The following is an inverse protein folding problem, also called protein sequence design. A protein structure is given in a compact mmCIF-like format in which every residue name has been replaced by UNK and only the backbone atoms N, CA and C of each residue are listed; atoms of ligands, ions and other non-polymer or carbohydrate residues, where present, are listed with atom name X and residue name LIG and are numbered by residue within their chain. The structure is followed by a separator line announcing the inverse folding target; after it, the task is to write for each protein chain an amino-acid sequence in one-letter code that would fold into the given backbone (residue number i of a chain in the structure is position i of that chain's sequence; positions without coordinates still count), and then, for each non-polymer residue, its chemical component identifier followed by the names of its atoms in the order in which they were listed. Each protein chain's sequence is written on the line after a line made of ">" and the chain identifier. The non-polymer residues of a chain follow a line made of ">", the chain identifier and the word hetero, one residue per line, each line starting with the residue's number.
data_IF_383883455605
#
_entry.id   IF_383883455605
#
_cell.length_a   1.000
_cell.length_b   1.000
_cell.length_c   1.000
_cell.angle_alpha   90.00
_cell.angle_beta   90.00
_cell.angle_gamma   90.00
#
_symmetry.space_group_name_H-M   'P 1'
#
loop_
_entity.id
_entity.type
_entity.pdbx_description
1 polymer ?
#
# COMPACT_ATOMS: atom_id res chain seq x y z
N UNK A 1 -16.23 -18.51 -31.32
CA UNK A 1 -16.86 -18.28 -32.64
C UNK A 1 -15.85 -20.01 -32.80
N UNK A 2 -16.58 -20.76 -33.14
CA UNK A 2 -16.38 -22.05 -33.66
C UNK A 2 -16.35 -22.51 -34.78
N UNK A 3 -16.29 -23.36 -36.01
CA UNK A 3 -16.16 -23.91 -37.10
C UNK A 3 -17.76 -24.45 -37.76
N UNK A 4 -18.35 -23.60 -38.99
CA UNK A 4 -19.22 -23.49 -38.91
C UNK A 4 -19.82 -25.38 -39.09
N UNK A 5 -20.18 -26.22 -37.54
CA UNK A 5 -20.46 -27.00 -37.64
C UNK A 5 -22.27 -27.15 -38.24
N UNK A 6 -22.63 -26.26 -37.09
CA UNK A 6 -24.27 -26.51 -37.45
C UNK A 6 -24.76 -26.28 -39.17
N UNK A 7 -24.13 -25.78 -39.94
CA UNK A 7 -24.42 -25.75 -41.78
C UNK A 7 -24.40 -27.17 -42.38
N UNK A 8 -25.46 -27.75 -42.71
CA UNK A 8 -25.00 -29.04 -43.51
C UNK A 8 -24.36 -28.54 -45.10
N UNK A 9 -23.85 -29.57 -45.93
CA UNK A 9 -23.36 -28.71 -47.03
C UNK A 9 -22.04 -28.01 -47.00
N UNK A 10 -21.60 -27.35 -46.51
CA UNK A 10 -20.23 -26.31 -46.38
C UNK A 10 -18.73 -27.73 -46.09
N UNK A 11 -18.91 -29.00 -46.61
CA UNK A 11 -17.94 -29.17 -47.25
C UNK A 11 -16.81 -29.62 -46.18
N UNK A 12 -16.92 -29.43 -44.59
CA UNK A 12 -16.27 -29.39 -43.61
C UNK A 12 -15.74 -31.31 -43.42
N UNK A 13 -14.47 -31.24 -43.83
CA UNK A 13 -13.89 -32.67 -43.50
C UNK A 13 -12.84 -32.61 -42.20
N UNK A 14 -13.25 -33.46 -41.32
CA UNK A 14 -12.63 -33.25 -39.79
C UNK A 14 -13.03 -32.41 -39.23
N UNK A 15 -14.04 -31.22 -39.27
CA UNK A 15 -14.49 -30.45 -38.56
C UNK A 15 -13.71 -28.89 -39.18
N UNK A 16 -12.33 -29.32 -40.26
CA UNK A 16 -12.52 -28.04 -40.95
C UNK A 16 -12.26 -28.21 -42.55
N UNK A 17 -12.00 -26.89 -42.50
CA UNK A 17 -12.32 -26.34 -43.82
C UNK A 17 -12.02 -27.21 -45.17
N UNK A 18 -12.28 -28.04 -46.24
CA UNK A 18 -11.58 -28.56 -47.24
C UNK A 18 -11.84 -28.11 -48.75
N UNK A 19 -10.83 -28.33 -49.84
CA UNK A 19 -10.71 -27.86 -50.92
C UNK A 19 -11.54 -28.65 -51.89
N UNK A 20 -12.47 -28.41 -52.90
CA UNK A 20 -12.81 -29.27 -54.07
C UNK A 20 -12.30 -30.42 -54.55
N UNK A 21 -12.44 -31.38 -54.75
CA UNK A 21 -11.67 -32.64 -55.25
C UNK A 21 -12.09 -32.61 -56.39
N UNK A 22 -12.05 -32.50 -58.03
CA UNK A 22 -12.67 -32.80 -59.02
C UNK A 22 -12.21 -34.14 -59.18
N UNK A 23 -11.17 -35.16 -58.86
CA UNK A 23 -11.33 -36.99 -58.82
C UNK A 23 -12.34 -37.26 -58.48
N UNK A 24 -12.75 -36.78 -57.19
CA UNK A 24 -13.96 -37.67 -56.15
C UNK A 24 -15.20 -36.65 -56.06
N UNK A 25 -15.46 -35.77 -57.22
CA UNK A 25 -17.03 -35.35 -56.76
C UNK A 25 -16.78 -34.70 -56.08
N UNK A 26 -16.00 -34.75 -54.93
CA UNK A 26 -16.42 -33.86 -53.38
C UNK A 26 -16.48 -31.95 -53.63
N UNK A 27 -17.58 -31.72 -53.17
CA UNK A 27 -17.76 -30.11 -53.00
C UNK A 27 -16.84 -29.57 -51.71
N UNK A 28 -16.00 -29.01 -52.27
CA UNK A 28 -15.27 -28.02 -51.28
C UNK A 28 -15.52 -26.50 -51.10
N UNK A 29 -14.37 -26.01 -50.43
CA UNK A 29 -15.02 -24.34 -50.30
C UNK A 29 -14.36 -23.64 -51.42
N UNK A 30 -15.22 -22.36 -51.71
CA UNK A 30 -14.63 -21.44 -52.76
C UNK A 30 -13.61 -20.62 -52.10
N UNK A 31 -13.27 -20.38 -51.40
CA UNK A 31 -11.89 -20.13 -50.74
C UNK A 31 -11.04 -20.89 -50.28
N UNK A 32 -9.85 -20.96 -50.49
CA UNK A 32 -8.61 -21.59 -50.02
C UNK A 32 -8.87 -22.30 -48.75
N UNK A 33 -9.02 -23.49 -48.42
CA UNK A 33 -9.19 -24.48 -47.27
C UNK A 33 -7.88 -23.87 -46.34
N UNK A 34 -6.63 -23.43 -46.61
CA UNK A 34 -5.75 -23.34 -46.24
C UNK A 34 -5.91 -21.92 -45.25
N UNK A 35 -6.46 -20.71 -46.28
CA UNK A 35 -6.65 -19.76 -45.52
C UNK A 35 -8.10 -19.74 -44.51
N UNK A 36 -8.79 -20.35 -44.76
CA UNK A 36 -10.05 -20.23 -44.35
C UNK A 36 -9.94 -21.02 -42.75
N UNK A 37 -9.26 -22.04 -42.86
CA UNK A 37 -8.85 -22.46 -41.68
C UNK A 37 -7.51 -21.86 -40.89
N UNK A 38 -6.54 -21.35 -41.23
CA UNK A 38 -5.39 -20.41 -40.58
C UNK A 38 -6.34 -19.01 -39.96
N UNK A 39 -7.75 -18.28 -40.33
CA UNK A 39 -8.40 -17.62 -39.63
C UNK A 39 -8.63 -18.12 -38.73
N UNK A 40 -9.50 -19.06 -38.82
CA UNK A 40 -10.12 -19.98 -37.89
C UNK A 40 -9.23 -20.43 -37.00
N UNK A 41 -8.36 -20.87 -36.84
CA UNK A 41 -7.42 -21.24 -36.16
C UNK A 41 -7.01 -20.22 -35.17
N UNK A 42 -6.54 -18.98 -35.68
CA UNK A 42 -6.01 -17.85 -34.96
C UNK A 42 -7.20 -17.30 -34.35
N UNK A 43 -8.32 -17.04 -34.42
CA UNK A 43 -9.53 -16.29 -33.88
C UNK A 43 -10.01 -17.91 -32.65
N UNK A 44 -9.53 -19.14 -32.81
CA UNK A 44 -10.07 -19.76 -31.98
C UNK A 44 -9.12 -19.67 -30.62
N UNK A 45 -7.21 -19.98 -31.63
CA UNK A 45 -6.30 -19.65 -30.35
C UNK A 45 -6.63 -18.22 -29.50
N UNK A 46 -7.23 -17.14 -30.14
CA UNK A 46 -7.27 -15.75 -29.04
C UNK A 46 -8.54 -16.39 -28.44
N UNK A 47 -9.54 -16.96 -28.37
CA UNK A 47 -11.09 -17.34 -27.62
C UNK A 47 -10.24 -18.61 -26.47
N UNK A 48 -9.52 -19.38 -26.81
CA UNK A 48 -9.05 -20.62 -25.54
C UNK A 48 -7.79 -19.99 -25.04
N UNK A 49 -7.19 -19.05 -25.19
CA UNK A 49 -6.21 -18.16 -24.45
C UNK A 49 -7.09 -16.82 -23.73
N UNK A 50 -7.84 -16.62 -23.96
CA UNK A 50 -9.13 -16.22 -23.17
C UNK A 50 -9.47 -16.80 -21.92
N UNK A 51 -9.83 -18.04 -22.48
CA UNK A 51 -10.11 -19.21 -21.41
C UNK A 51 -12.18 -19.21 -21.78
N UNK A 52 -12.37 -18.80 -22.62
CA UNK A 52 -13.44 -19.05 -23.19
C UNK A 52 -13.58 -20.42 -23.91
N UNK A 53 -14.60 -21.04 -23.85
CA UNK A 53 -15.20 -22.60 -24.65
C UNK A 53 -15.28 -21.94 -26.14
N UNK A 54 -14.86 -22.10 -27.02
CA UNK A 54 -15.48 -21.49 -28.78
C UNK A 54 -16.82 -22.15 -28.91
N UNK A 55 -18.01 -21.63 -29.47
CA UNK A 55 -19.27 -21.93 -29.66
C UNK A 55 -19.28 -21.33 -31.10
N UNK A 56 -20.81 -21.72 -31.81
CA UNK A 56 -20.50 -21.19 -33.21
C UNK A 56 -21.58 -20.52 -32.90
N UNK A 57 -22.68 -20.56 -31.74
CA UNK A 57 -23.59 -20.03 -31.48
C UNK A 57 -23.77 -18.32 -31.43
N UNK A 58 -22.86 -18.23 -30.96
CA UNK A 58 -22.29 -16.92 -30.12
C UNK A 58 -20.91 -15.79 -30.66
N UNK A 59 -21.25 -14.77 -31.46
CA UNK A 59 -20.56 -14.00 -32.33
C UNK A 59 -20.01 -12.83 -31.19
N UNK A 60 -20.03 -12.84 -30.32
CA UNK A 60 -18.90 -11.80 -29.49
C UNK A 60 -18.03 -12.43 -28.69
N UNK A 61 -17.74 -13.74 -28.86
CA UNK A 61 -16.33 -13.92 -28.38
C UNK A 61 -15.05 -13.37 -28.37
N UNK A 62 -14.56 -13.00 -29.71
CA UNK A 62 -13.78 -12.12 -29.78
C UNK A 62 -13.40 -11.36 -29.33
N UNK A 63 -14.52 -10.43 -28.86
CA UNK A 63 -15.17 -8.78 -27.99
C UNK A 63 -14.67 -9.81 -26.61
N UNK A 64 -15.25 -10.70 -26.30
CA UNK A 64 -15.02 -11.52 -24.97
C UNK A 64 -13.56 -11.62 -24.94
N UNK A 65 -12.79 -12.35 -25.37
CA UNK A 65 -11.86 -12.72 -25.44
C UNK A 65 -10.39 -11.39 -25.63
N UNK A 66 -10.46 -10.44 -26.24
CA UNK A 66 -9.94 -9.46 -26.03
C UNK A 66 -10.24 -8.43 -25.26
N UNK A 67 -11.19 -8.40 -24.16
CA UNK A 67 -11.89 -7.95 -22.81
C UNK A 67 -11.08 -8.97 -21.62
N UNK A 68 -10.85 -10.38 -21.79
CA UNK A 68 -10.03 -11.06 -20.73
C UNK A 68 -8.87 -10.79 -20.67
N UNK A 69 -8.05 -10.88 -21.93
CA UNK A 69 -6.85 -10.70 -22.53
C UNK A 69 -5.79 -9.42 -22.22
N UNK A 70 -6.75 -7.89 -22.75
CA UNK A 70 -6.71 -6.90 -22.21
C UNK A 70 -6.86 -6.23 -20.71
N UNK A 71 -5.95 -5.78 -19.77
CA UNK A 71 -6.18 -5.81 -18.32
C UNK A 71 -7.26 -4.90 -18.28
N UNK A 72 -8.81 -4.85 -17.94
CA UNK A 72 -9.77 -3.95 -18.47
C UNK A 72 -9.92 -2.75 -17.12
N UNK A 73 -10.05 -1.66 -17.40
CA UNK A 73 -9.61 -0.75 -17.15
C UNK A 73 -11.45 0.08 -16.40
N UNK A 74 -11.46 0.16 -14.93
CA UNK A 74 -12.35 0.65 -14.53
C UNK A 74 -12.80 2.40 -13.75
N UNK A 75 -13.83 2.71 -13.88
CA UNK A 75 -13.74 4.29 -13.26
C UNK A 75 -13.55 3.84 -11.49
N UNK A 76 -14.05 2.53 -11.03
CA UNK A 76 -14.06 2.44 -9.29
C UNK A 76 -13.38 0.88 -9.89
N UNK A 77 -13.46 0.49 -8.70
CA UNK A 77 -12.95 -1.11 -8.36
C UNK A 77 -14.31 -1.39 -8.19
N UNK A 78 -14.26 -2.86 -8.87
CA UNK A 78 -15.63 -3.78 -9.06
C UNK A 78 -16.17 -4.12 -7.71
N UNK A 79 -17.00 -4.40 -7.72
CA UNK A 79 -17.94 -5.16 -6.20
C UNK A 79 -17.67 -6.76 -6.54
N UNK A 80 -17.26 -7.38 -7.41
CA UNK A 80 -17.36 -8.55 -7.57
C UNK A 80 -16.28 -8.96 -8.67
N UNK A 81 -15.50 -10.10 -8.37
CA UNK A 81 -14.50 -10.65 -9.33
C UNK A 81 -14.93 -10.74 -10.39
N UNK A 82 -13.49 -9.69 -11.27
CA UNK A 82 -13.93 -9.83 -13.22
C UNK A 82 -13.12 -10.07 -13.22
N UNK A 83 -11.72 -10.79 -12.82
CA UNK A 83 -10.67 -11.23 -13.32
C UNK A 83 -9.37 -11.01 -11.97
N UNK A 84 -8.10 -11.24 -12.32
CA UNK A 84 -7.44 -11.27 -11.14
C UNK A 84 -7.10 -9.74 -11.37
N UNK A 85 -6.78 -9.05 -12.27
CA UNK A 85 -6.14 -8.04 -12.42
C UNK A 85 -6.93 -6.86 -13.00
N UNK A 86 -7.27 -5.79 -12.17
CA UNK A 86 -8.01 -4.59 -13.31
C UNK A 86 -7.17 -3.13 -12.71
N UNK A 87 -7.03 -2.39 -13.79
CA UNK A 87 -6.99 -1.01 -13.38
C UNK A 87 -7.68 -0.45 -13.20
N UNK A 88 -7.51 0.72 -12.11
CA UNK A 88 -8.72 1.91 -11.49
C UNK A 88 -8.47 2.98 -11.71
N UNK A 89 -9.13 3.94 -12.03
CA UNK A 89 -8.98 5.40 -12.47
C UNK A 89 -8.91 6.00 -11.53
N UNK A 90 -9.58 5.81 -10.37
CA UNK A 90 -10.46 6.98 -9.62
C UNK A 90 -9.15 6.45 -7.99
N UNK A 91 -8.29 5.59 -8.32
CA UNK A 91 -7.01 5.06 -7.49
C UNK A 91 -5.90 5.41 -8.36
N UNK A 92 -5.91 5.32 -10.04
CA UNK A 92 -4.45 5.50 -11.12
C UNK A 92 -3.47 4.36 -10.59
N UNK A 93 -4.25 3.39 -10.27
CA UNK A 93 -3.26 1.85 -9.76
C UNK A 93 -4.04 0.52 -10.20
N UNK A 94 -3.10 -0.17 -10.23
CA UNK A 94 -3.40 -1.81 -10.87
C UNK A 94 -4.25 -2.21 -9.38
N UNK A 95 -5.10 -3.07 -9.54
CA UNK A 95 -5.24 -4.08 -8.20
C UNK A 95 -5.79 -5.63 -8.62
N UNK A 96 -5.76 -6.09 -7.72
CA UNK A 96 -5.47 -7.77 -7.42
C UNK A 96 -7.07 -8.00 -6.82
N UNK A 97 -7.64 -8.83 -7.28
CA UNK A 97 -8.39 -9.60 -6.37
C UNK A 97 -7.58 -10.56 -5.62
N UNK A 98 -8.13 -10.05 -4.10
CA UNK A 98 -7.38 -10.48 -2.78
C UNK A 98 -8.35 -10.43 -1.91
N UNK A 99 -8.13 -11.10 -0.70
CA UNK A 99 -8.49 -10.89 0.45
C UNK A 99 -7.58 -10.39 1.74
N UNK A 100 -7.89 -9.89 2.61
CA UNK A 100 -7.46 -8.75 3.24
C UNK A 100 -7.72 -8.58 4.27
N UNK A 101 -7.74 -9.58 5.77
CA UNK A 101 -8.43 -9.65 7.08
C UNK A 101 -9.77 -9.99 6.68
N UNK A 102 -10.84 -9.11 6.98
CA UNK A 102 -12.77 -9.38 6.57
C UNK A 102 -12.75 -8.78 5.56
N UNK A 103 -11.88 -8.25 4.61
CA UNK A 103 -12.20 -7.43 3.45
C UNK A 103 -11.84 -8.83 2.08
N UNK A 104 -12.99 -8.81 1.09
CA UNK A 104 -12.73 -9.27 -0.28
C UNK A 104 -13.10 -8.71 -1.26
N UNK A 105 -12.07 -8.31 -2.25
CA UNK A 105 -12.03 -7.28 -3.25
C UNK A 105 -10.89 -7.02 -4.22
N UNK A 106 -11.28 -6.01 -5.13
CA UNK A 106 -10.02 -5.23 -5.84
C UNK A 106 -9.09 -4.51 -4.72
N UNK A 107 -7.89 -5.00 -4.15
CA UNK A 107 -6.58 -4.31 -3.15
C UNK A 107 -5.39 -4.30 -3.84
N UNK A 108 -4.72 -2.94 -3.81
CA UNK A 108 -3.77 -2.85 -4.08
C UNK A 108 -2.34 -3.57 -3.66
N UNK A 109 -1.35 -4.06 -4.25
CA UNK A 109 -0.70 -4.68 -3.34
C UNK A 109 0.22 -3.90 -2.61
N UNK A 110 0.46 -2.82 -2.20
CA UNK A 110 0.89 -1.60 -1.63
C UNK A 110 -0.30 -1.61 -0.39
N UNK A 111 -0.94 -1.80 0.14
CA UNK A 111 -2.14 -0.79 1.21
C UNK A 111 -1.66 -1.26 1.73
N UNK A 112 -1.42 -0.65 2.62
CA UNK A 112 -0.89 0.06 4.01
C UNK A 112 0.67 0.50 4.33
N UNK A 113 1.34 0.77 2.80
CA UNK A 113 2.44 1.37 2.75
C UNK A 113 2.70 2.51 3.21
N UNK A 114 3.88 2.75 4.32
CA UNK A 114 4.00 4.33 4.60
C UNK A 114 5.15 4.98 3.34
N UNK A 115 4.77 6.04 3.09
CA UNK A 115 5.10 7.11 2.18
C UNK A 115 5.74 8.94 2.45
N UNK A 116 6.53 9.00 2.30
CA UNK A 116 7.04 10.46 2.21
C UNK A 116 6.38 11.15 1.23
N UNK A 117 5.56 11.50 1.40
CA UNK A 117 4.85 12.58 0.51
C UNK A 117 5.32 13.82 0.19
N UNK A 118 5.92 14.33 -1.44
CA UNK A 118 6.27 15.59 -1.64
C UNK A 118 5.79 16.54 -2.52
N UNK A 119 4.42 16.13 -2.44
CA UNK A 119 3.21 16.73 -3.59
C UNK A 119 2.59 17.34 -2.44
N UNK A 120 1.58 18.57 -2.73
CA UNK A 120 0.97 19.20 -1.86
C UNK A 120 0.07 18.71 -1.53
N UNK A 121 -0.80 17.70 -2.36
CA UNK A 121 -2.06 16.87 -2.41
C UNK A 121 -1.80 15.83 -2.12
N UNK A 122 -2.41 14.52 -1.65
CA UNK A 122 -2.71 13.35 -1.74
C UNK A 122 -2.85 12.86 -2.77
N UNK A 123 -2.03 11.70 -3.77
CA UNK A 123 -2.22 11.34 -4.79
C UNK A 123 -3.38 10.25 -4.63
N UNK A 124 -4.61 9.66 -5.72
CA UNK A 124 -5.52 8.78 -5.49
C UNK A 124 -5.11 7.78 -5.08
N UNK A 125 -3.79 7.18 -5.02
CA UNK A 125 -3.66 6.31 -4.38
C UNK A 125 -3.19 6.17 -3.04
N UNK A 126 -3.28 7.22 -2.36
CA UNK A 126 -2.68 7.68 -0.61
C UNK A 126 -3.87 8.63 -0.26
N UNK A 127 -3.41 8.30 1.04
CA UNK A 127 -4.24 9.66 2.07
C UNK A 127 -3.61 9.97 3.02
N UNK A 128 -3.17 10.96 3.37
CA UNK A 128 -2.47 11.61 4.49
C UNK A 128 -2.62 11.09 5.83
N UNK A 129 -1.94 11.46 6.41
CA UNK A 129 -1.90 10.63 8.28
C UNK A 129 -1.66 11.78 8.76
N UNK A 130 -2.90 12.31 9.07
CA UNK A 130 -2.85 13.62 9.65
C UNK A 130 -4.11 13.50 10.86
N UNK A 131 -4.84 11.93 11.58
CA UNK A 131 -5.43 12.68 12.25
C UNK A 131 -7.05 12.32 11.89
N UNK A 132 -6.94 12.93 10.42
CA UNK A 132 -8.48 12.82 10.16
C UNK A 132 -9.79 11.55 9.93
N UNK A 133 -10.61 11.13 10.19
CA UNK A 133 -11.92 10.52 10.19
C UNK A 133 -11.88 10.32 8.48
N UNK A 134 -12.37 9.00 8.62
CA UNK A 134 -12.66 8.01 7.54
C UNK A 134 -14.00 7.22 7.45
N UNK A 135 -14.63 7.24 6.40
CA UNK A 135 -15.96 6.06 7.02
C UNK A 135 -15.06 4.44 6.32
N UNK A 136 -15.48 3.51 6.76
CA UNK A 136 -15.12 2.17 7.14
C UNK A 136 -15.81 1.57 5.50
N UNK A 137 -16.89 2.13 4.92
CA UNK A 137 -17.93 1.81 3.85
C UNK A 137 -17.51 2.39 2.69
N UNK A 138 -16.33 3.09 2.72
CA UNK A 138 -16.26 4.28 1.48
C UNK A 138 -15.33 3.47 1.04
N UNK A 139 -15.65 2.42 -0.37
CA UNK A 139 -14.70 1.72 -0.85
C UNK A 139 -13.27 2.30 -1.26
N UNK A 140 -12.34 3.65 -1.06
CA UNK A 140 -11.55 4.22 -0.97
C UNK A 140 -11.15 3.36 -0.01
N UNK A 141 -11.63 3.03 1.17
CA UNK A 141 -10.88 2.91 2.57
C UNK A 141 -10.85 1.57 2.92
N UNK A 142 -11.86 0.69 2.53
CA UNK A 142 -12.07 -0.59 2.95
C UNK A 142 -10.99 -1.57 2.99
N UNK A 143 -10.18 -1.81 2.01
CA UNK A 143 -9.23 -2.63 2.01
C UNK A 143 -8.01 -1.99 2.99
N UNK A 144 -7.44 -0.68 2.95
CA UNK A 144 -6.74 -0.48 4.06
C UNK A 144 -7.21 -0.21 5.82
N UNK A 145 -8.27 -0.36 6.06
CA UNK A 145 -9.23 -0.74 7.02
C UNK A 145 -8.44 -1.89 7.41
N UNK A 146 -9.07 -3.25 6.88
CA UNK A 146 -8.93 -4.32 7.22
C UNK A 146 -7.44 -5.18 7.02
N UNK A 147 -6.66 -4.17 6.21
CA UNK A 147 -5.43 -4.41 6.25
C UNK A 147 -4.73 -3.84 7.86
N UNK A 148 -5.63 -2.90 8.63
CA UNK A 148 -5.09 -1.83 9.38
C UNK A 148 -5.93 -3.40 10.79
N UNK A 149 -6.93 -3.91 10.93
CA UNK A 149 -7.20 -4.35 11.65
C UNK A 149 -6.30 -5.95 11.85
N UNK A 150 -6.58 -6.75 10.69
CA UNK A 150 -4.93 -7.79 10.78
C UNK A 150 -3.98 -7.47 11.09
N UNK A 151 -3.00 -6.55 10.63
CA UNK A 151 -2.19 -5.87 11.25
C UNK A 151 -1.95 -5.44 12.72
N UNK A 152 -2.94 -5.58 13.35
CA UNK A 152 -3.37 -4.94 14.89
C UNK A 152 -2.87 -3.48 15.38
N UNK A 153 -2.92 -2.64 13.76
CA UNK A 153 -3.05 -1.36 14.65
C UNK A 153 -4.42 -0.74 14.85
N UNK A 154 -5.21 -1.31 14.72
CA UNK A 154 -6.77 -0.90 15.17
C UNK A 154 -6.86 -0.81 16.81
N UNK A 155 -7.26 0.22 17.68
CA UNK A 155 -7.30 0.30 19.20
C UNK A 155 -8.66 1.24 18.70
N UNK A 156 -9.28 1.48 20.55
CA UNK A 156 -10.24 1.84 20.89
C UNK A 156 -10.29 3.32 20.93
N UNK A 157 -11.32 3.75 20.66
CA UNK A 157 -11.41 5.45 20.51
C UNK A 157 -10.60 6.48 22.09
N UNK A 158 -10.83 5.64 22.91
CA UNK A 158 -9.76 6.64 23.92
C UNK A 158 -8.12 6.26 24.21
N UNK A 159 -7.35 5.36 23.59
CA UNK A 159 -6.40 4.40 23.38
C UNK A 159 -5.86 5.82 22.09
N UNK A 160 -6.23 6.30 21.45
CA UNK A 160 -5.65 6.82 20.13
C UNK A 160 -4.93 7.96 20.86
N UNK A 161 -3.87 8.45 20.19
CA UNK A 161 -2.84 9.89 20.49
C UNK A 161 -2.42 9.81 18.91
N UNK A 162 -1.97 11.47 18.79
CA UNK A 162 -1.30 11.88 17.91
C UNK A 162 0.19 11.40 18.32
N UNK A 163 1.16 11.13 16.79
CA UNK A 163 2.14 10.52 17.02
C UNK A 163 2.47 9.25 16.86
N UNK A 164 1.32 8.73 17.39
CA UNK A 164 1.25 6.93 17.11
C UNK A 164 0.52 6.11 16.08
N UNK A 165 1.01 5.30 15.59
CA UNK A 165 0.50 5.11 14.06
C UNK A 165 -0.39 4.45 14.21
N UNK A 166 -1.38 4.40 15.02
CA UNK A 166 -2.21 3.57 15.56
C UNK A 166 -3.85 3.67 14.61
N UNK A 167 -4.42 3.16 14.24
CA UNK A 167 -6.30 3.69 13.93
C UNK A 167 -6.98 3.42 14.64
N UNK A 168 -8.04 4.41 14.97
CA UNK A 168 -8.91 3.69 15.79
C UNK A 168 -10.29 4.41 15.35
N UNK A 169 -11.32 3.26 16.02
CA UNK A 169 -12.38 2.71 15.98
C UNK A 169 -13.51 4.32 16.79
N UNK A 170 -13.65 5.02 16.42
CA UNK A 170 -14.49 5.83 16.77
C UNK A 170 -15.99 5.55 17.65
N UNK A 171 -16.80 5.37 16.44
CA UNK A 171 -18.14 4.81 16.59
C UNK A 171 -18.66 4.79 15.27
N UNK A 172 -20.09 3.87 15.27
CA UNK A 172 -20.37 4.01 13.94
C UNK A 172 -19.31 3.11 12.92
N UNK A 173 -19.51 3.78 11.53
CA UNK A 173 -18.37 3.43 10.41
C UNK A 173 -17.30 4.06 10.65
N UNK A 174 -17.13 5.26 11.48
CA UNK A 174 -16.07 6.05 11.69
C UNK A 174 -14.56 5.68 12.24
N UNK A 175 -13.56 5.63 11.26
CA UNK A 175 -12.42 5.12 11.57
C UNK A 175 -11.22 6.48 11.75
N UNK A 176 -10.95 6.70 12.63
CA UNK A 176 -9.96 7.83 13.16
C UNK A 176 -8.09 6.96 12.22
N UNK A 177 -7.73 7.81 11.32
CA UNK A 177 -6.70 7.36 11.02
C UNK A 177 -5.17 7.62 11.77
N UNK A 178 -4.39 7.33 12.05
CA UNK A 178 -3.22 7.36 12.49
C UNK A 178 -2.57 9.64 12.15
N UNK A 179 -1.87 9.87 13.29
CA UNK A 179 -1.26 11.36 12.94
C UNK A 179 -0.06 11.36 13.17
N UNK A 180 0.76 11.60 12.19
CA UNK A 180 2.29 11.16 11.80
C UNK A 180 3.08 12.25 11.87
N UNK A 181 2.33 13.76 12.54
CA UNK A 181 3.09 15.32 11.75
C UNK A 181 3.65 14.73 13.40
N UNK A 182 5.24 15.92 12.86
CA UNK A 182 6.00 16.16 13.95
C UNK A 182 6.50 14.84 14.54
N UNK A 183 6.82 13.94 13.95
CA UNK A 183 7.29 12.57 14.12
C UNK A 183 8.38 12.19 13.17
N UNK A 184 9.43 11.64 14.40
CA UNK A 184 10.50 11.08 13.88
C UNK A 184 10.33 9.32 13.60
N UNK A 185 10.88 8.74 12.44
CA UNK A 185 10.45 7.41 11.97
C UNK A 185 11.57 6.71 12.79
N UNK A 186 11.54 5.66 13.41
CA UNK A 186 12.70 4.26 13.69
C UNK A 186 12.28 3.26 13.32
N UNK A 187 13.19 2.61 13.30
CA UNK A 187 12.79 0.41 13.14
C UNK A 187 12.14 0.75 14.45
N UNK A 188 11.79 -0.42 14.71
CA UNK A 188 11.41 -1.94 15.69
C UNK A 188 12.47 -1.99 16.29
N UNK A 189 12.02 -2.71 17.38
CA UNK A 189 13.25 -3.57 18.22
C UNK A 189 13.32 -3.22 19.24
N UNK A 190 14.38 -3.85 19.90
CA UNK A 190 15.08 -3.44 21.80
C UNK A 190 15.84 -2.69 21.73
N UNK A 191 15.41 -1.85 22.66
CA UNK A 191 16.37 -0.77 22.82
C UNK A 191 17.93 -1.12 23.50
N UNK A 192 18.64 -0.82 22.60
CA UNK A 192 20.00 -1.73 23.19
C UNK A 192 20.61 -0.92 24.64
N UNK A 193 20.07 0.41 25.31
CA UNK A 193 21.12 0.85 25.91
C UNK A 193 19.93 0.55 27.35
N UNK A 194 18.50 0.47 27.12
CA UNK A 194 17.41 0.61 27.66
C UNK A 194 17.07 -1.44 28.13
N UNK A 195 16.99 -2.08 27.26
CA UNK A 195 16.61 -3.59 27.04
C UNK A 195 15.30 -3.36 26.66
N UNK A 196 14.16 -2.28 26.48
CA UNK A 196 13.04 -2.11 26.12
C UNK A 196 12.89 -2.60 25.01
N UNK A 197 11.83 -3.51 24.91
CA UNK A 197 11.18 -3.68 23.40
C UNK A 197 10.35 -2.24 22.81
N UNK A 198 10.77 -2.07 21.64
CA UNK A 198 9.43 -1.20 20.91
C UNK A 198 8.57 -1.57 20.21
N UNK A 199 7.22 -1.66 20.60
CA UNK A 199 5.93 -2.11 20.11
C UNK A 199 5.70 -1.38 18.46
N UNK A 200 5.34 -1.88 17.59
CA UNK A 200 5.17 -1.26 16.49
C UNK A 200 3.96 -0.31 17.11
N UNK A 201 4.64 0.76 15.57
CA UNK A 201 3.16 2.06 15.86
C UNK A 201 3.55 2.92 17.21
N UNK A 202 4.24 2.53 18.27
CA UNK A 202 4.39 3.08 19.42
C UNK A 202 5.50 4.44 19.43
N UNK A 203 4.87 5.24 19.99
CA UNK A 203 5.51 6.67 19.76
C UNK A 203 7.23 6.64 21.26
N UNK A 204 7.84 7.63 21.25
CA UNK A 204 8.97 7.80 22.21
C UNK A 204 9.30 9.14 22.27
N UNK A 205 9.00 9.77 23.89
CA UNK A 205 9.83 10.75 24.18
C UNK A 205 11.23 11.46 23.62
N UNK A 206 11.19 12.81 23.72
CA UNK A 206 12.82 13.06 23.19
C UNK A 206 13.73 12.58 24.29
N UNK A 207 14.82 12.36 24.16
CA UNK A 207 15.85 12.15 24.72
C UNK A 207 17.35 12.92 24.65
N UNK A 208 18.01 12.80 25.39
CA UNK A 208 19.32 13.00 25.18
C UNK A 208 20.18 12.12 25.94
N UNK A 209 21.12 11.70 25.10
CA UNK A 209 22.31 10.41 26.03
C UNK A 209 22.96 11.61 27.10
N UNK A 210 22.77 10.59 28.58
CA UNK A 210 23.64 11.09 29.57
C UNK A 210 25.15 11.29 29.33
N UNK A 211 25.73 12.78 29.88
CA UNK A 211 26.86 13.51 29.86
C UNK A 211 27.01 14.13 31.18
N UNK A 212 28.63 14.47 31.03
CA UNK A 212 29.05 15.44 32.10
C UNK A 212 29.55 16.37 31.82
N UNK A 213 29.88 17.53 32.59
CA UNK A 213 31.06 18.70 32.27
C UNK A 213 31.80 18.82 33.90
N UNK A 214 32.79 19.18 33.27
CA UNK A 214 34.23 19.76 34.29
C UNK A 214 34.20 21.49 34.41
N UNK A 215 33.31 21.95 35.58
CA UNK A 215 33.76 23.05 36.07
C UNK A 215 35.16 23.13 36.30
N UNK A 216 35.79 23.92 35.78
CA UNK A 216 37.27 24.19 36.18
C UNK A 216 37.36 25.55 37.20
N UNK A 217 37.30 24.87 38.50
CA UNK A 217 37.98 26.28 39.31
C UNK A 217 38.97 26.51 40.04
N UNK A 218 39.56 27.60 40.23
CA UNK A 218 40.93 28.23 40.59
C UNK A 218 41.37 28.16 41.51
N UNK A 219 41.64 27.20 42.53
CA UNK A 219 41.77 27.19 43.66
C UNK A 219 43.43 28.19 44.34
N UNK A 220 43.13 29.32 44.43
CA UNK A 220 44.30 30.25 44.68
C UNK A 220 44.42 29.87 46.35
N UNK A 221 45.37 28.86 46.35
CA UNK A 221 45.77 28.58 48.05
C UNK A 221 47.45 29.37 48.33
N UNK A 222 47.35 30.34 48.89
CA UNK A 222 48.48 31.35 49.50
C UNK A 222 48.40 30.09 50.61
N UNK A 223 49.51 30.01 51.02
CA UNK A 223 50.54 28.70 51.99
C UNK A 223 49.94 28.80 53.78
N UNK A 224 50.07 27.42 54.07
CA UNK A 224 49.91 26.62 55.57
C UNK A 224 48.84 26.22 55.98
N UNK A 225 49.09 25.22 56.18
CA UNK A 225 48.08 24.36 57.24
C UNK A 225 47.26 23.14 55.94
N UNK A 226 47.96 21.88 55.58
CA UNK A 226 47.55 21.09 55.85
C UNK A 226 46.18 20.45 55.62
N UNK A 227 44.93 21.61 55.65
CA UNK A 227 43.32 21.47 54.59
C UNK A 227 43.28 21.93 53.76
N UNK A 228 42.59 21.66 52.72
CA UNK A 228 42.14 21.64 51.39
C UNK A 228 41.17 22.66 51.84
N UNK A 229 41.15 24.26 52.13
CA UNK A 229 40.60 25.06 52.64
C UNK A 229 39.46 25.52 50.97
N UNK A 230 37.77 25.29 51.08
CA UNK A 230 37.03 25.57 49.98
C UNK A 230 37.00 27.04 50.09
N UNK A 231 36.69 27.69 48.65
CA UNK A 231 36.49 28.77 48.69
C UNK A 231 34.97 28.98 48.73
N UNK A 232 34.24 28.56 49.25
CA UNK A 232 32.94 28.89 49.57
C UNK A 232 33.16 28.66 51.03
N UNK A 233 33.62 29.66 51.89
CA UNK A 233 33.22 30.03 52.79
C UNK A 233 31.82 30.87 52.90
N UNK A 234 31.24 29.93 53.80
CA UNK A 234 29.74 30.71 55.10
C UNK A 234 28.39 30.09 54.44
N UNK A 235 28.53 29.04 55.14
CA UNK A 235 26.38 28.84 55.50
C UNK A 235 25.50 29.26 54.67
N UNK A 236 25.08 28.42 53.55
CA UNK A 236 24.10 28.57 52.94
C UNK A 236 24.09 28.06 51.49
N UNK A 237 23.54 27.15 51.21
CA UNK A 237 23.67 26.89 49.72
C UNK A 237 23.12 27.60 48.57
N UNK A 238 24.41 28.18 48.18
CA UNK A 238 24.40 29.38 47.23
C UNK A 238 24.22 28.78 45.76
N UNK A 239 22.48 28.28 45.10
CA UNK A 239 22.70 27.49 44.61
C UNK A 239 22.85 29.38 42.75
N UNK A 240 23.87 28.90 42.17
CA UNK A 240 23.79 29.82 40.82
C UNK A 240 23.15 28.68 39.54
N UNK A 241 22.10 28.82 39.42
CA UNK A 241 21.83 28.37 38.21
C UNK A 241 22.42 28.60 36.92
N UNK A 242 22.60 27.74 36.11
CA UNK A 242 23.59 28.10 34.36
C UNK A 242 21.66 28.65 33.91
N UNK A 243 21.85 29.72 33.34
CA UNK A 243 20.82 30.13 32.18
C UNK A 243 20.54 29.00 31.17
N UNK A 244 19.17 28.61 31.30
CA UNK A 244 18.40 28.30 29.98
C UNK A 244 19.49 27.83 28.80
N UNK A 245 19.97 27.32 28.00
CA UNK A 245 20.89 27.32 26.84
C UNK A 245 19.88 26.14 25.64
N UNK A 246 19.77 26.48 24.62
CA UNK A 246 19.31 25.93 23.49
C UNK A 246 17.10 26.60 23.11
N UNK A 247 17.05 25.56 22.82
CA UNK A 247 15.24 25.82 22.18
C UNK A 247 14.52 24.81 23.46
N UNK A 248 13.09 24.97 22.60
CA UNK A 248 11.73 23.89 23.41
C UNK A 248 11.70 22.72 22.66
N UNK A 249 12.89 22.26 21.97
CA UNK A 249 12.98 20.68 20.89
C UNK A 249 13.97 20.53 20.60
N UNK A 250 14.11 19.66 21.48
CA UNK A 250 15.89 18.67 21.22
C UNK A 250 15.57 18.11 19.37
N UNK A 251 16.19 18.25 18.99
CA UNK A 251 16.20 17.82 17.35
C UNK A 251 17.37 18.48 16.29
N UNK A 252 17.81 17.34 15.09
CA UNK A 252 18.80 17.68 14.56
C UNK A 252 18.13 18.64 13.37
N UNK A 253 18.45 19.20 12.11
CA UNK A 253 18.16 19.72 11.25
C UNK A 253 17.64 18.57 10.78
N UNK A 254 16.00 18.80 9.82
CA UNK A 254 15.38 18.11 9.36
C UNK A 254 14.74 19.00 8.34
N UNK A 255 13.75 18.27 7.44
CA UNK A 255 13.00 18.64 6.44
C UNK A 255 11.44 17.89 6.62
N UNK A 256 10.19 18.83 6.45
CA UNK A 256 9.40 18.10 6.44
C UNK A 256 8.46 18.05 5.08
N UNK A 257 7.54 16.74 5.38
CA UNK A 257 7.31 16.20 4.47
C UNK A 257 5.79 15.17 4.84
N UNK A 258 5.12 15.38 4.02
CA UNK A 258 3.77 14.59 4.16
C UNK A 258 3.87 13.12 4.81
N UNK A 259 3.32 12.56 6.05
CA UNK A 259 3.37 11.44 6.03
C UNK A 259 2.35 10.85 5.32
N UNK A 260 2.20 9.69 4.54
CA UNK A 260 1.18 9.38 3.72
C UNK A 260 1.23 7.48 4.00
N UNK A 261 -0.09 6.86 3.39
CA UNK A 261 -0.32 5.54 3.66
C UNK A 261 -0.81 5.36 2.21
N UNK A 262 -0.35 4.11 1.57
CA UNK A 262 -0.93 3.50 0.10
C UNK A 262 -2.14 2.61 0.80
N UNK A 263 -3.14 3.15 -0.59
CA UNK A 263 -4.84 2.49 -0.05
C UNK A 263 -5.38 1.70 -0.83
#
# INVERSE_FOLDING_TARGET
>A
MDYPKSLPGIGLVGGKFADANAATGAAGSWISAVWANSVMDELLNVITAAGIDPSEADNGQILKAMRALAMPIYATAPATNVGPLVYVIDRQQILHWQTVGTFTGYVSPDVGRFVWGTSVTARPDEVDLIGQTVDRTNARFRALIAWAEVNGHMIASGAWAAGTFKFSVISGNNVRLPDLRNQFIRATGTDADTANARALGSVQSDALRRHSHMVNFRTNGDASSGEIHDVLKTGGGYQQPTSADGGSETRPINVSLHPRIQI
#
